data_IF_106765389215
#
_entry.id   IF_106765389215
#
_cell.length_a   1.000
_cell.length_b   1.000
_cell.length_c   1.000
_cell.angle_alpha   90.00
_cell.angle_beta   90.00
_cell.angle_gamma   90.00
#
_symmetry.space_group_name_H-M   'P 1'
#
loop_
_entity.id
_entity.type
_entity.pdbx_description
1 polymer ?
#
# COMPACT_ATOMS: atom_id res chain seq x y z
N UNK A 1 26.53 8.67 -3.41
CA UNK A 1 26.90 7.19 -1.76
C UNK A 1 27.54 6.02 -2.80
N UNK A 2 28.45 6.13 -2.00
CA UNK A 2 28.92 4.38 -2.44
C UNK A 2 29.73 3.92 -1.20
N UNK A 3 29.62 2.38 -1.12
CA UNK A 3 30.06 1.80 -0.11
C UNK A 3 30.77 0.74 -0.59
N UNK A 4 31.85 0.35 -0.82
CA UNK A 4 32.84 -0.23 -1.42
C UNK A 4 32.63 -1.65 -0.13
N UNK A 5 32.44 -2.70 -0.68
CA UNK A 5 32.59 -3.94 -0.39
C UNK A 5 33.28 -4.47 0.79
N UNK A 6 34.87 -4.06 0.41
CA UNK A 6 35.16 -4.07 1.69
C UNK A 6 35.37 -3.44 3.25
N UNK A 7 34.25 -2.63 3.03
CA UNK A 7 33.74 -1.77 4.44
C UNK A 7 33.00 -2.37 5.23
N UNK A 8 32.53 -3.52 4.91
CA UNK A 8 31.56 -4.33 6.26
C UNK A 8 30.79 -3.11 6.46
N UNK A 9 29.94 -2.52 5.95
CA UNK A 9 29.24 -1.90 6.17
C UNK A 9 27.15 -2.55 6.11
N UNK A 10 26.30 -2.37 6.72
CA UNK A 10 25.27 -2.50 6.31
C UNK A 10 24.48 -2.72 4.81
N UNK A 11 24.99 -1.75 3.97
CA UNK A 11 24.81 -1.38 2.55
C UNK A 11 25.89 -1.66 1.76
N UNK A 12 27.44 -2.39 2.46
CA UNK A 12 28.05 -2.72 1.39
C UNK A 12 27.56 -3.97 0.61
N UNK A 13 26.87 -4.81 1.39
CA UNK A 13 26.42 -6.31 1.22
C UNK A 13 25.28 -6.25 -0.15
N UNK A 14 25.15 -4.90 -0.43
CA UNK A 14 24.16 -4.77 -1.71
C UNK A 14 24.88 -4.23 -3.04
N UNK A 15 26.30 -3.33 -2.60
CA UNK A 15 27.13 -2.94 -3.50
C UNK A 15 27.86 -4.61 -4.69
N UNK A 16 27.75 -4.53 -5.49
CA UNK A 16 28.69 -5.63 -6.50
C UNK A 16 29.92 -4.76 -7.07
N UNK A 17 30.88 -6.08 -6.38
CA UNK A 17 32.16 -5.80 -6.98
C UNK A 17 32.48 -5.70 -8.19
N UNK A 18 31.15 -5.71 -9.14
CA UNK A 18 30.94 -5.35 -10.67
C UNK A 18 30.84 -4.16 -10.82
N UNK A 19 30.21 -3.00 -9.90
CA UNK A 19 29.89 -2.19 -9.76
C UNK A 19 30.67 -0.94 -10.58
N UNK A 20 30.61 0.08 -11.11
CA UNK A 20 31.31 0.81 -11.92
C UNK A 20 31.49 1.82 -10.55
N UNK A 21 32.85 2.59 -10.97
CA UNK A 21 32.98 3.59 -9.13
C UNK A 21 32.03 4.91 -9.73
N UNK A 22 31.37 5.22 -8.72
CA UNK A 22 30.70 6.61 -9.07
C UNK A 22 31.73 7.86 -9.31
N UNK A 23 31.14 8.87 -10.35
CA UNK A 23 31.71 9.94 -10.35
C UNK A 23 31.70 10.82 -9.64
N UNK A 24 33.41 11.31 -8.80
CA UNK A 24 33.55 11.94 -7.74
C UNK A 24 32.86 13.33 -7.75
N UNK A 25 32.76 13.92 -6.37
CA UNK A 25 32.40 13.61 -5.77
C UNK A 25 31.33 12.30 -4.82
N UNK A 26 31.90 11.51 -4.38
CA UNK A 26 30.85 10.46 -3.40
C UNK A 26 31.27 10.24 -2.30
N UNK A 27 30.50 9.77 -1.76
CA UNK A 27 30.52 9.99 0.12
C UNK A 27 30.16 8.43 0.71
N UNK A 28 30.55 7.86 1.75
CA UNK A 28 30.27 6.75 2.19
C UNK A 28 29.05 7.17 3.26
N UNK A 29 27.93 6.11 3.31
CA UNK A 29 26.89 6.09 4.59
C UNK A 29 27.17 6.89 5.90
N UNK A 30 28.55 6.37 6.57
CA UNK A 30 29.40 6.84 7.77
C UNK A 30 29.52 8.62 7.33
N UNK A 31 29.81 8.93 6.74
CA UNK A 31 30.50 10.36 5.88
C UNK A 31 29.13 11.35 5.70
N UNK A 32 28.46 10.43 5.10
CA UNK A 32 26.88 10.86 5.31
C UNK A 32 26.45 11.36 6.80
N UNK A 33 26.19 10.28 7.45
CA UNK A 33 25.61 10.66 8.76
C UNK A 33 26.23 11.54 9.72
N UNK A 34 27.76 11.49 9.76
CA UNK A 34 28.42 12.28 10.65
C UNK A 34 27.89 13.91 10.11
N UNK A 35 28.35 13.98 9.03
CA UNK A 35 27.80 15.39 8.04
C UNK A 35 26.16 15.47 8.91
N UNK A 36 25.23 15.08 9.12
CA UNK A 36 24.18 15.09 9.73
C UNK A 36 24.01 15.23 10.78
N UNK A 37 25.43 14.65 11.55
CA UNK A 37 24.99 14.95 13.02
C UNK A 37 25.80 16.01 13.54
N UNK A 38 26.90 16.52 12.62
CA UNK A 38 27.56 17.85 12.70
C UNK A 38 26.47 19.36 12.46
N UNK A 39 25.97 18.69 11.41
CA UNK A 39 25.18 20.32 10.98
C UNK A 39 23.46 20.29 12.03
N UNK A 40 23.15 19.06 12.47
CA UNK A 40 22.17 18.98 13.78
C UNK A 40 22.65 19.73 14.78
N UNK A 41 23.94 19.50 15.19
CA UNK A 41 25.31 20.08 16.06
C UNK A 41 24.92 21.64 16.65
N UNK A 42 25.17 22.22 14.98
CA UNK A 42 25.25 23.16 14.75
C UNK A 42 23.73 24.11 15.44
N UNK A 43 22.75 23.38 14.85
CA UNK A 43 21.28 23.98 14.55
C UNK A 43 20.71 24.56 16.16
N UNK A 44 20.41 25.60 16.27
CA UNK A 44 19.80 26.51 17.85
C UNK A 44 18.29 25.43 18.08
N UNK A 45 18.47 24.53 19.13
CA UNK A 45 17.66 22.97 19.32
C UNK A 45 18.02 22.49 18.34
N UNK A 46 19.05 21.63 18.46
CA UNK A 46 20.19 20.27 18.09
C UNK A 46 19.40 18.83 18.90
N UNK A 47 17.90 18.41 18.33
CA UNK A 47 18.05 17.30 19.15
C UNK A 47 18.49 15.87 18.24
N UNK A 48 17.71 15.49 16.99
CA UNK A 48 18.28 14.73 15.84
C UNK A 48 17.55 15.51 14.09
N UNK A 49 18.24 14.95 13.49
CA UNK A 49 18.03 15.62 11.80
C UNK A 49 16.35 15.15 11.70
N UNK A 50 16.07 14.49 12.24
CA UNK A 50 14.82 13.83 11.62
C UNK A 50 13.41 14.73 12.95
N UNK A 51 14.13 15.42 13.70
CA UNK A 51 13.02 16.46 14.37
C UNK A 51 13.42 17.49 13.36
N UNK A 52 14.36 18.08 12.96
CA UNK A 52 14.44 19.38 11.70
C UNK A 52 13.42 18.84 10.50
N UNK A 53 13.63 17.71 10.18
CA UNK A 53 12.90 17.50 8.96
C UNK A 53 11.07 17.69 9.48
N UNK A 54 10.97 16.70 10.97
CA UNK A 54 9.39 17.09 11.18
C UNK A 54 8.98 18.28 11.29
N UNK A 55 9.83 19.57 11.48
CA UNK A 55 9.70 20.54 11.42
C UNK A 55 9.06 21.48 10.17
N UNK A 56 8.91 20.74 8.85
CA UNK A 56 8.78 21.18 7.91
C UNK A 56 8.25 19.57 7.62
N UNK A 57 6.40 20.07 7.79
CA UNK A 57 5.45 18.79 7.09
C UNK A 57 5.78 17.70 6.34
N UNK A 58 6.53 18.63 4.60
CA UNK A 58 6.68 18.15 3.84
C UNK A 58 7.80 17.62 2.92
N UNK A 59 9.20 18.14 4.16
CA UNK A 59 10.18 17.60 3.75
C UNK A 59 10.44 15.99 3.64
N UNK A 60 9.88 14.95 4.48
CA UNK A 60 10.31 13.50 4.78
C UNK A 60 9.45 13.47 3.21
N UNK A 61 7.77 13.73 2.69
CA UNK A 61 7.11 13.02 1.99
C UNK A 61 8.33 13.57 0.23
N UNK A 62 8.62 14.76 0.57
CA UNK A 62 9.25 15.34 -0.38
C UNK A 62 11.24 14.63 -1.36
N UNK A 63 11.78 14.30 -0.24
CA UNK A 63 13.04 13.19 0.14
C UNK A 63 12.41 12.00 -0.31
N UNK A 64 11.38 11.47 0.38
CA UNK A 64 11.26 9.52 -0.49
C UNK A 64 10.65 9.86 -1.52
N UNK A 65 9.49 10.75 -2.37
CA UNK A 65 9.76 10.93 -3.58
C UNK A 65 10.34 10.77 -4.31
N UNK A 66 11.09 12.40 -4.27
CA UNK A 66 12.16 12.08 -5.06
C UNK A 66 13.33 11.55 -5.21
N UNK A 67 13.96 10.63 -4.09
CA UNK A 67 14.65 8.85 -4.30
C UNK A 67 13.43 8.21 -5.44
N UNK A 68 12.15 8.20 -4.94
CA UNK A 68 11.68 6.73 -5.68
C UNK A 68 11.33 7.35 -6.86
N UNK A 69 11.35 8.63 -7.25
CA UNK A 69 11.12 9.27 -9.08
C UNK A 69 12.42 8.86 -9.26
N UNK A 70 13.48 9.04 -8.75
CA UNK A 70 14.59 8.87 -9.61
C UNK A 70 15.22 7.22 -9.66
N UNK A 71 14.77 6.55 -8.66
CA UNK A 71 14.72 5.08 -8.94
C UNK A 71 14.53 4.69 -10.34
N UNK A 72 13.15 4.87 -10.73
CA UNK A 72 12.11 4.64 -11.52
C UNK A 72 12.58 5.24 -12.81
N UNK A 73 13.21 6.28 -13.08
CA UNK A 73 13.97 7.16 -13.69
C UNK A 73 14.78 6.55 -14.39
N UNK A 74 15.98 6.06 -13.34
CA UNK A 74 17.15 5.79 -13.90
C UNK A 74 17.25 4.15 -14.83
N UNK A 75 17.25 3.87 -15.64
CA UNK A 75 17.75 3.05 -16.36
C UNK A 75 18.99 1.97 -16.34
N UNK A 76 19.92 2.07 -15.50
CA UNK A 76 21.46 1.76 -14.97
C UNK A 76 20.65 1.10 -13.94
N UNK A 77 20.95 -0.11 -13.99
CA UNK A 77 20.90 -0.94 -12.29
C UNK A 77 21.55 -0.81 -11.09
N UNK A 78 22.92 -0.38 -11.41
CA UNK A 78 24.10 -0.34 -10.80
C UNK A 78 23.52 1.36 -9.82
N UNK A 79 23.13 1.96 -10.79
CA UNK A 79 22.43 3.67 -9.86
C UNK A 79 21.11 3.22 -9.21
N UNK A 80 20.50 2.95 -9.69
CA UNK A 80 18.90 2.18 -9.15
C UNK A 80 19.70 1.52 -7.23
N UNK A 81 20.58 0.68 -7.82
CA UNK A 81 20.76 -0.22 -6.21
C UNK A 81 21.52 1.23 -5.49
N UNK A 82 22.49 2.20 -6.06
CA UNK A 82 23.16 3.53 -5.71
C UNK A 82 21.99 4.16 -4.61
N UNK A 83 21.03 4.51 -5.74
CA UNK A 83 19.84 5.51 -5.15
C UNK A 83 18.81 4.98 -3.96
N UNK A 84 18.62 3.62 -3.90
CA UNK A 84 18.03 2.87 -3.54
C UNK A 84 18.81 2.47 -1.94
N UNK A 85 20.14 2.51 -2.44
CA UNK A 85 21.06 2.90 -0.63
C UNK A 85 20.91 4.04 -0.29
N UNK A 86 20.84 4.72 -0.76
CA UNK A 86 20.28 6.43 -0.23
C UNK A 86 18.92 6.38 0.12
N UNK A 87 17.91 5.83 -0.42
CA UNK A 87 16.68 5.68 -0.10
C UNK A 87 16.67 4.91 1.70
N UNK A 88 17.16 3.53 1.48
CA UNK A 88 17.53 3.17 2.75
C UNK A 88 17.96 3.57 4.14
N UNK A 89 19.27 4.12 4.06
CA UNK A 89 19.51 5.25 4.72
C UNK A 89 18.96 6.27 5.56
N UNK A 90 18.48 6.97 4.32
CA UNK A 90 17.39 7.59 4.85
C UNK A 90 15.71 7.04 6.10
N UNK A 91 15.24 5.92 5.38
CA UNK A 91 14.40 5.16 5.72
C UNK A 91 14.50 4.82 7.73
N UNK A 92 16.15 3.94 7.36
CA UNK A 92 16.77 3.68 8.21
C UNK A 92 16.90 4.86 9.71
N UNK A 93 16.89 5.82 9.11
CA UNK A 93 17.74 6.79 10.25
C UNK A 93 16.15 7.15 10.71
N UNK A 94 15.34 7.51 9.97
CA UNK A 94 13.33 8.20 9.92
C UNK A 94 13.07 6.93 10.85
N UNK A 95 13.43 5.53 10.82
CA UNK A 95 12.81 4.66 11.81
C UNK A 95 13.18 4.71 13.07
N UNK A 96 14.32 5.31 13.28
CA UNK A 96 14.74 5.49 15.16
C UNK A 96 14.02 6.34 15.21
N UNK A 97 13.32 7.39 15.07
CA UNK A 97 12.59 7.92 15.58
C UNK A 97 10.79 8.02 15.52
N UNK A 98 10.50 6.88 14.43
CA UNK A 98 9.78 6.32 14.64
C UNK A 98 8.87 6.25 16.19
N UNK A 99 9.35 6.05 17.33
CA UNK A 99 8.19 5.72 18.34
C UNK A 99 8.04 6.91 19.13
N UNK A 100 8.86 8.60 18.75
CA UNK A 100 8.20 9.88 18.91
C UNK A 100 6.85 9.96 17.55
N UNK A 101 6.83 9.88 16.77
CA UNK A 101 5.72 9.80 15.96
C UNK A 101 6.15 10.47 14.64
N UNK A 102 7.30 10.74 13.99
CA UNK A 102 7.60 11.63 12.63
C UNK A 102 7.24 13.02 13.04
N UNK A 103 6.44 13.66 13.91
CA UNK A 103 5.58 14.63 13.83
C UNK A 103 4.29 14.52 13.46
N UNK A 104 3.82 13.42 13.83
CA UNK A 104 2.20 13.00 13.20
C UNK A 104 1.92 12.46 11.34
N UNK A 105 3.69 12.25 11.36
CA UNK A 105 3.67 11.89 9.64
C UNK A 105 3.95 10.39 9.77
N UNK A 106 4.11 9.58 10.73
CA UNK A 106 4.68 8.29 10.62
C UNK A 106 3.32 7.63 10.24
N UNK A 107 2.49 7.10 10.00
CA UNK A 107 1.46 6.96 9.11
C UNK A 107 1.65 6.90 7.67
N UNK A 108 1.85 8.31 7.20
CA UNK A 108 2.09 8.59 5.76
C UNK A 108 3.29 7.54 5.64
N UNK A 109 4.39 7.72 6.27
CA UNK A 109 5.52 7.64 6.30
C UNK A 109 5.69 5.65 6.28
N UNK A 110 4.99 5.22 6.79
CA UNK A 110 4.76 3.60 6.81
C UNK A 110 4.45 3.63 5.85
N UNK A 111 2.98 3.35 5.40
CA UNK A 111 2.39 3.22 3.95
C UNK A 111 2.88 3.55 2.41
N UNK A 112 3.94 4.88 2.71
CA UNK A 112 5.04 5.40 1.75
C UNK A 112 5.85 4.83 1.39
N UNK A 113 6.70 4.47 2.24
CA UNK A 113 8.18 3.34 2.14
C UNK A 113 7.43 1.76 1.75
N UNK A 114 6.43 0.77 2.72
CA UNK A 114 5.84 -0.39 2.23
C UNK A 114 5.22 -0.09 1.00
N UNK A 115 4.58 0.50 0.28
CA UNK A 115 3.99 0.57 -1.28
C UNK A 115 5.22 0.96 -2.15
N UNK A 116 5.62 1.65 -1.80
CA UNK A 116 7.31 2.54 -2.74
C UNK A 116 7.79 1.02 -2.84
N UNK A 117 8.79 0.30 -1.86
CA UNK A 117 9.40 -0.56 -1.92
C UNK A 117 8.76 -1.81 -2.59
N UNK A 118 7.54 -1.82 -2.31
CA UNK A 118 6.44 -3.29 -3.28
C UNK A 118 6.49 -2.79 -4.42
N UNK A 119 6.45 -1.25 -4.88
CA UNK A 119 6.22 -1.09 -6.45
C UNK A 119 7.63 -1.19 -6.75
N UNK A 120 8.64 -1.35 -6.59
CA UNK A 120 10.03 -1.10 -6.69
C UNK A 120 10.06 -2.94 -6.97
N UNK A 121 9.67 -3.38 -6.58
CA UNK A 121 9.71 -5.24 -6.32
C UNK A 121 9.39 -5.83 -7.41
N UNK A 122 7.67 -4.80 -7.63
CA UNK A 122 6.77 -5.40 -8.69
C UNK A 122 7.19 -4.53 -10.09
N UNK A 123 7.53 -3.53 -10.22
CA UNK A 123 8.60 -3.30 -11.41
C UNK A 123 9.39 -4.29 -12.18
N UNK A 124 10.04 -4.76 -11.45
CA UNK A 124 11.38 -5.93 -11.88
C UNK A 124 10.78 -7.28 -12.54
N UNK A 125 9.22 -7.62 -12.21
CA UNK A 125 8.93 -8.50 -12.68
C UNK A 125 8.21 -8.09 -13.88
N UNK A 126 7.64 -6.85 -14.26
CA UNK A 126 7.18 -6.92 -15.60
C UNK A 126 8.55 -6.44 -16.45
N UNK A 127 9.82 -6.08 -16.13
CA UNK A 127 10.29 -5.79 -17.10
C UNK A 127 11.33 -7.18 -17.49
N UNK A 128 11.31 -7.94 -17.00
CA UNK A 128 12.02 -9.71 -16.64
C UNK A 128 10.78 -10.31 -17.84
N UNK A 129 9.98 -9.89 -18.31
CA UNK A 129 8.70 -10.71 -19.22
C UNK A 129 8.64 -10.37 -20.13
N UNK A 130 9.08 -8.83 -20.93
CA UNK A 130 9.50 -8.48 -21.60
C UNK A 130 10.56 -8.85 -22.48
N UNK A 131 11.22 -9.24 -21.99
CA UNK A 131 12.82 -9.68 -22.57
C UNK A 131 13.14 -11.59 -22.73
N UNK A 132 11.66 -12.37 -22.63
CA UNK A 132 11.63 -13.72 -23.11
C UNK A 132 11.92 -14.12 -24.63
N UNK A 133 11.90 -12.40 -25.41
CA UNK A 133 11.69 -13.20 -27.05
C UNK A 133 13.86 -12.76 -27.35
N UNK A 134 14.41 -12.90 -25.80
CA UNK A 134 15.90 -12.72 -26.31
C UNK A 134 16.61 -13.14 -24.98
N UNK A 135 16.66 -14.85 -25.27
CA UNK A 135 18.20 -15.29 -24.91
C UNK A 135 19.07 -15.62 -25.40
N UNK A 136 19.77 -14.08 -24.06
CA UNK A 136 21.19 -14.58 -23.83
C UNK A 136 21.11 -14.64 -22.34
N UNK A 137 21.92 -15.77 -21.96
CA UNK A 137 22.22 -16.08 -20.86
C UNK A 137 23.09 -15.23 -19.86
N UNK A 138 22.61 -13.96 -19.25
CA UNK A 138 23.49 -12.85 -18.76
C UNK A 138 22.43 -13.48 -17.01
N UNK A 139 23.85 -13.44 -16.30
CA UNK A 139 23.92 -13.60 -14.89
C UNK A 139 22.98 -13.10 -14.25
N UNK A 140 22.20 -13.48 -13.80
CA UNK A 140 21.54 -13.32 -12.48
C UNK A 140 21.12 -11.55 -12.48
N UNK A 141 19.69 -10.96 -12.78
CA UNK A 141 19.34 -10.05 -12.56
C UNK A 141 18.72 -9.48 -11.21
N UNK A 142 18.79 -10.39 -10.33
CA UNK A 142 18.21 -9.99 -9.19
C UNK A 142 18.31 -9.26 -8.02
N UNK A 143 18.73 -7.68 -8.81
CA UNK A 143 19.66 -6.56 -7.66
C UNK A 143 18.44 -6.01 -6.77
N UNK A 144 17.34 -5.67 -7.00
CA UNK A 144 16.85 -4.47 -6.27
C UNK A 144 15.53 -5.33 -5.20
N UNK A 145 15.10 -6.47 -5.23
CA UNK A 145 14.53 -7.68 -4.60
C UNK A 145 15.08 -7.77 -3.10
N UNK A 146 15.83 -8.49 -3.27
CA UNK A 146 16.89 -8.52 -1.80
C UNK A 146 16.90 -7.55 -1.11
N UNK A 147 17.65 -6.47 -1.01
CA UNK A 147 17.78 -4.73 -0.83
C UNK A 147 16.25 -4.34 -0.08
N UNK A 148 15.17 -4.47 -1.21
CA UNK A 148 14.09 -3.87 -0.63
C UNK A 148 13.17 -4.95 0.00
N UNK A 149 13.43 -6.22 0.38
CA UNK A 149 12.49 -7.25 1.09
C UNK A 149 13.14 -6.94 2.75
N UNK A 150 14.39 -6.73 2.69
CA UNK A 150 15.35 -6.17 3.62
C UNK A 150 15.12 -5.58 4.11
N UNK A 151 14.88 -4.12 3.25
CA UNK A 151 14.20 -2.67 4.13
C UNK A 151 12.99 -3.03 4.67
N UNK A 152 11.87 -3.39 4.15
CA UNK A 152 10.56 -3.71 4.53
C UNK A 152 10.61 -4.47 5.62
N UNK A 153 11.43 -6.01 5.81
CA UNK A 153 11.42 -6.63 7.31
C UNK A 153 11.36 -5.67 8.39
N UNK A 154 12.79 -4.64 8.45
CA UNK A 154 12.99 -3.50 9.21
C UNK A 154 11.72 -2.91 9.55
N UNK A 155 10.74 -2.07 8.46
CA UNK A 155 10.26 -1.60 8.56
C UNK A 155 8.99 -2.14 9.03
N UNK A 156 8.64 -3.21 9.09
CA UNK A 156 7.32 -4.10 9.47
C UNK A 156 8.01 -4.29 10.87
N UNK A 157 9.46 -4.69 11.41
CA UNK A 157 9.78 -4.65 12.94
C UNK A 157 9.22 -3.49 13.93
N UNK A 158 10.07 -2.61 13.41
CA UNK A 158 9.72 -1.10 13.75
C UNK A 158 7.77 -1.09 13.72
N UNK A 159 7.00 -0.89 13.41
CA UNK A 159 5.89 -0.57 12.91
C UNK A 159 4.89 -1.89 13.58
N UNK A 160 5.40 -3.04 13.80
CA UNK A 160 4.46 -3.81 14.27
C UNK A 160 4.62 -3.55 15.72
N UNK A 161 6.02 -3.18 16.86
CA UNK A 161 6.16 -2.30 17.89
C UNK A 161 5.78 -1.47 18.13
N UNK A 162 5.41 -0.61 17.38
CA UNK A 162 5.09 0.86 17.60
C UNK A 162 3.55 0.90 17.13
N UNK A 163 3.17 0.92 16.09
CA UNK A 163 1.66 0.70 15.65
C UNK A 163 0.90 -0.55 14.91
N UNK A 164 0.92 -1.34 15.54
CA UNK A 164 0.39 -2.82 14.92
C UNK A 164 -0.98 -2.97 14.52
N UNK A 165 -2.03 -1.75 14.71
CA UNK A 165 -3.44 -1.89 14.53
C UNK A 165 -3.29 -1.10 13.00
N UNK A 166 -2.73 0.17 13.01
CA UNK A 166 -2.57 0.62 11.32
C UNK A 166 -1.78 -0.12 10.86
N UNK A 167 -0.40 -0.85 10.81
CA UNK A 167 -0.03 -1.35 10.04
C UNK A 167 -0.42 -2.55 9.73
N UNK A 168 -1.46 -3.03 10.09
CA UNK A 168 -2.50 -4.58 10.24
C UNK A 168 -3.31 -4.14 8.40
N UNK A 169 -3.63 -2.81 8.38
CA UNK A 169 -3.97 -2.44 7.14
C UNK A 169 -3.47 -2.53 5.64
N UNK A 170 -2.40 -2.69 5.69
CA UNK A 170 -1.36 -2.92 5.01
C UNK A 170 -0.37 -4.52 4.55
N UNK A 171 -0.77 -5.37 5.62
CA UNK A 171 -0.29 -6.49 5.69
C UNK A 171 -0.85 -7.64 4.44
N UNK A 172 -2.38 -7.51 4.22
CA UNK A 172 -2.72 -8.02 2.88
C UNK A 172 -1.84 -7.46 1.69
N UNK A 173 -1.43 -6.56 1.09
CA UNK A 173 -0.74 -5.77 0.20
C UNK A 173 0.78 -6.35 0.17
N UNK A 174 1.34 -6.54 1.37
CA UNK A 174 2.72 -7.31 1.80
C UNK A 174 2.90 -8.24 1.78
N UNK A 175 2.03 -9.36 1.86
CA UNK A 175 1.75 -10.96 2.04
C UNK A 175 0.91 -11.29 0.40
N UNK A 176 0.31 -10.64 -0.24
CA UNK A 176 0.21 -10.96 -1.45
C UNK A 176 0.94 -10.88 -2.72
N UNK A 177 1.76 -9.75 -2.49
CA UNK A 177 3.23 -9.46 -3.32
C UNK A 177 4.18 -10.65 -3.25
N UNK A 178 4.14 -10.93 -1.70
CA UNK A 178 5.68 -11.67 -1.35
C UNK A 178 5.69 -13.04 -1.32
N UNK A 179 4.26 -13.67 -1.37
CA UNK A 179 3.52 -15.11 -1.79
C UNK A 179 4.18 -15.59 -2.80
N UNK A 180 4.47 -14.74 -4.41
CA UNK A 180 5.19 -15.73 -5.16
C UNK A 180 5.99 -15.59 -5.56
N UNK A 181 6.74 -15.03 -4.66
CA UNK A 181 8.35 -15.13 -4.74
C UNK A 181 9.19 -16.38 -3.44
N UNK A 182 8.18 -16.39 -2.48
CA UNK A 182 8.15 -17.20 -1.41
C UNK A 182 8.08 -18.95 -2.28
N UNK A 183 7.26 -18.81 -3.22
CA UNK A 183 7.09 -20.15 -3.92
C UNK A 183 8.39 -20.70 -4.89
N UNK A 184 9.61 -20.04 -4.71
CA UNK A 184 10.63 -20.10 -5.65
C UNK A 184 11.69 -20.90 -4.78
N UNK A 185 12.94 -21.38 -4.77
CA UNK A 185 13.60 -21.85 -4.71
C UNK A 185 14.96 -21.27 -4.42
N UNK A 186 14.98 -19.76 -4.42
CA UNK A 186 16.24 -18.63 -4.78
C UNK A 186 16.58 -17.95 -2.95
N UNK A 187 18.07 -17.45 -2.95
CA UNK A 187 17.83 -16.15 -2.32
C UNK A 187 16.48 -15.57 -1.64
N UNK A 188 16.03 -14.85 -2.86
CA UNK A 188 14.41 -14.31 -2.92
C UNK A 188 13.48 -14.73 -2.00
N UNK A 189 13.53 -16.62 -2.54
CA UNK A 189 11.97 -16.95 -1.85
C UNK A 189 12.80 -17.44 -0.13
N UNK A 190 13.60 -17.40 0.16
CA UNK A 190 14.51 -17.39 1.29
C UNK A 190 14.26 -16.07 2.26
N UNK A 191 14.42 -15.01 1.71
CA UNK A 191 14.13 -13.50 2.48
C UNK A 191 12.34 -13.20 2.58
N UNK A 192 12.04 -13.74 1.38
CA UNK A 192 10.52 -14.02 1.53
C UNK A 192 9.50 -14.53 2.54
N UNK A 193 10.49 -15.28 2.34
CA UNK A 193 10.03 -16.14 3.62
C UNK A 193 10.29 -16.06 5.11
N UNK A 194 11.10 -15.65 5.35
CA UNK A 194 11.62 -14.79 6.21
C UNK A 194 10.55 -13.79 7.08
N UNK A 195 10.74 -13.00 5.86
CA UNK A 195 9.31 -11.97 6.05
C UNK A 195 8.10 -12.35 6.96
N UNK A 196 8.06 -13.27 5.87
CA UNK A 196 5.88 -13.42 6.27
C UNK A 196 6.16 -14.73 6.83
N UNK A 197 7.38 -15.28 8.03
CA UNK A 197 7.08 -15.63 8.87
C UNK A 197 7.36 -15.12 10.53
N UNK A 198 7.91 -13.78 9.88
CA UNK A 198 8.49 -12.96 10.69
C UNK A 198 6.66 -12.59 11.03
N UNK A 199 5.97 -11.98 10.22
CA UNK A 199 4.74 -11.28 10.13
C UNK A 199 3.62 -11.94 10.76
N UNK A 200 3.77 -13.82 10.23
CA UNK A 200 2.41 -14.04 10.59
C UNK A 200 2.59 -15.17 11.70
N UNK A 201 3.71 -15.37 12.42
CA UNK A 201 4.22 -16.37 13.58
C UNK A 201 4.69 -16.05 14.59
N UNK A 202 5.91 -14.92 14.07
CA UNK A 202 6.64 -14.37 14.92
C UNK A 202 5.49 -12.93 15.41
N UNK A 203 4.49 -12.86 15.04
CA UNK A 203 4.08 -10.88 15.13
C UNK A 203 2.51 -11.39 15.19
N UNK A 204 2.40 -12.60 15.57
CA UNK A 204 1.20 -13.42 15.61
C UNK A 204 0.38 -12.42 16.72
N UNK A 205 0.59 -12.40 17.80
CA UNK A 205 -0.40 -11.66 18.69
C UNK A 205 -0.58 -10.43 18.58
N UNK A 206 0.30 -9.37 17.70
CA UNK A 206 0.40 -8.20 17.13
C UNK A 206 -0.79 -7.94 15.98
N UNK A 207 -1.06 -9.03 15.23
CA UNK A 207 -1.38 -8.58 14.03
C UNK A 207 -2.58 -9.85 14.10
N UNK A 208 -3.05 -10.68 14.84
CA UNK A 208 -4.44 -11.42 14.85
C UNK A 208 -5.35 -11.31 14.00
N UNK A 209 -5.92 -9.68 14.73
CA UNK A 209 -7.12 -9.41 14.01
C UNK A 209 -6.19 -9.20 12.20
N UNK A 210 -5.62 -8.61 11.98
CA UNK A 210 -5.39 -8.36 10.22
C UNK A 210 -4.92 -10.03 9.87
N UNK A 211 -4.21 -10.85 10.62
CA UNK A 211 -3.61 -12.25 9.67
C UNK A 211 -5.34 -12.74 9.67
N UNK A 212 -6.73 -12.73 10.41
CA UNK A 212 -7.88 -13.24 10.39
C UNK A 212 -8.72 -12.62 9.17
N UNK A 213 -8.10 -11.35 8.64
CA UNK A 213 -8.21 -11.11 7.75
C UNK A 213 -7.58 -11.26 6.18
N UNK A 214 -6.28 -11.75 6.59
CA UNK A 214 -5.98 -12.26 4.24
C UNK A 214 -6.54 -14.04 4.11
N UNK A 215 -6.21 -13.93 2.69
CA UNK A 215 -6.54 -14.99 1.87
C UNK A 215 -5.47 -16.22 2.23
N UNK A 216 -5.89 -17.25 2.32
CA UNK A 216 -5.21 -18.25 2.81
C UNK A 216 -3.98 -18.59 1.90
N UNK A 217 -3.12 -19.01 2.73
CA UNK A 217 -1.52 -19.22 1.50
C UNK A 217 -1.21 -20.91 0.84
N UNK A 218 -0.56 -20.70 0.03
CA UNK A 218 -0.62 -22.29 -0.72
C UNK A 218 -0.01 -23.43 0.09
N UNK A 219 -0.77 -24.74 0.17
CA UNK A 219 -0.61 -25.86 0.80
C UNK A 219 0.82 -26.28 0.61
N UNK A 220 1.89 -25.77 0.35
CA UNK A 220 3.13 -26.57 0.48
C UNK A 220 4.17 -26.53 1.96
N UNK A 221 5.33 -27.23 2.04
CA UNK A 221 6.10 -27.46 2.76
C UNK A 221 6.62 -26.13 3.33
N UNK A 222 7.01 -25.22 2.09
CA UNK A 222 7.93 -24.20 2.92
C UNK A 222 6.23 -23.17 4.03
N UNK A 223 5.49 -23.25 3.22
CA UNK A 223 4.16 -22.04 4.29
C UNK A 223 3.51 -23.18 5.28
N UNK A 224 4.27 -24.98 5.24
CA UNK A 224 3.40 -25.33 6.98
C UNK A 224 3.42 -24.93 8.05
N UNK A 225 4.27 -23.89 8.05
CA UNK A 225 4.69 -22.95 9.61
C UNK A 225 3.50 -21.91 9.94
N UNK A 226 3.16 -21.01 8.75
CA UNK A 226 3.07 -20.01 8.20
C UNK A 226 1.01 -20.38 8.38
N UNK A 227 0.95 -21.45 7.92
CA UNK A 227 -0.75 -22.25 7.58
C UNK A 227 -0.90 -22.75 8.74
N UNK A 228 -0.49 -23.41 9.73
CA UNK A 228 -0.51 -23.85 10.95
C UNK A 228 -0.94 -22.53 11.57
N UNK A 229 -0.12 -21.63 11.93
CA UNK A 229 -0.44 -20.01 12.64
C UNK A 229 -1.85 -19.68 12.10
N UNK A 230 -1.97 -19.64 10.68
CA UNK A 230 -3.07 -19.28 9.92
C UNK A 230 -4.32 -19.89 10.55
N UNK A 231 -4.60 -20.98 10.39
CA UNK A 231 -5.51 -21.80 10.61
C UNK A 231 -5.50 -21.87 12.38
N UNK A 232 -4.82 -21.56 12.82
CA UNK A 232 -5.19 -21.41 14.53
C UNK A 232 -6.14 -19.92 14.63
N UNK A 233 -5.43 -19.19 13.86
CA UNK A 233 -6.05 -17.62 14.14
C UNK A 233 -7.77 -17.76 13.67
N UNK A 234 -7.59 -18.70 12.66
CA UNK A 234 -9.05 -18.51 11.49
C UNK A 234 -10.20 -19.36 12.22
N UNK A 235 -9.83 -20.15 13.38
CA UNK A 235 -10.50 -21.61 13.41
C UNK A 235 -12.45 -20.78 14.35
N UNK A 236 -12.51 -19.68 14.91
CA UNK A 236 -13.25 -19.21 14.65
C UNK A 236 -14.61 -18.94 13.60
N UNK A 237 -14.52 -19.43 12.62
CA UNK A 237 -15.05 -19.23 11.59
C UNK A 237 -16.22 -20.51 10.70
N UNK A 238 -17.19 -20.26 11.09
CA UNK A 238 -17.83 -21.53 10.62
C UNK A 238 -19.42 -21.96 10.13
N UNK A 239 -19.59 -20.16 9.25
CA UNK A 239 -20.53 -20.22 8.65
C UNK A 239 -20.03 -19.81 7.11
N UNK A 240 -20.83 -20.42 6.43
CA UNK A 240 -20.88 -19.67 4.99
C UNK A 240 -20.94 -18.51 5.12
N UNK A 241 -21.88 -17.73 5.73
CA UNK A 241 -22.41 -16.11 5.33
C UNK A 241 -21.03 -15.20 6.13
N UNK A 242 -20.02 -15.66 7.10
CA UNK A 242 -19.05 -15.32 7.36
C UNK A 242 -17.93 -15.36 6.74
N UNK A 243 -17.29 -16.47 5.84
CA UNK A 243 -16.99 -16.69 4.48
C UNK A 243 -17.27 -16.03 3.32
N UNK A 244 -18.13 -15.82 3.17
CA UNK A 244 -18.78 -14.70 1.85
C UNK A 244 -18.18 -13.16 2.29
N UNK A 245 -18.50 -12.70 3.96
CA UNK A 245 -18.62 -11.33 3.81
C UNK A 245 -17.08 -11.04 4.34
N UNK A 246 -15.81 -12.31 4.76
CA UNK A 246 -14.34 -12.04 4.99
C UNK A 246 -14.34 -12.16 3.30
N UNK A 247 -14.66 -12.58 2.22
CA UNK A 247 -13.60 -12.67 1.44
C UNK A 247 -14.07 -11.46 0.86
N UNK A 248 -15.51 -10.29 1.09
CA UNK A 248 -15.44 -9.49 0.27
C UNK A 248 -14.88 -8.12 1.25
N UNK A 249 -14.44 -8.44 2.71
CA UNK A 249 -13.59 -7.28 3.10
C UNK A 249 -12.05 -7.53 2.97
N UNK A 250 -11.77 -8.47 2.49
CA UNK A 250 -10.43 -8.70 2.01
C UNK A 250 -9.61 -7.54 0.55
N UNK A 251 -8.65 -6.83 0.96
CA UNK A 251 -8.72 -5.70 0.18
C UNK A 251 -8.38 -5.72 -1.35
N UNK A 252 -9.02 -5.08 -1.90
CA UNK A 252 -9.31 -4.68 -3.82
C UNK A 252 -7.98 -3.51 -3.96
N UNK A 253 -6.93 -3.33 -3.15
CA UNK A 253 -5.63 -2.99 -3.06
C UNK A 253 -4.53 -4.09 -3.69
N UNK A 254 -4.82 -5.32 -3.61
CA UNK A 254 -4.05 -6.35 -3.83
C UNK A 254 -4.54 -6.47 -5.46
N UNK A 255 -2.85 -7.36 -5.60
CA UNK A 255 -2.87 -7.60 -6.64
C UNK A 255 -4.34 -8.65 -6.96
N UNK A 256 -4.94 -8.64 -8.30
CA UNK A 256 -6.09 -9.95 -8.24
C UNK A 256 -5.84 -11.30 -8.76
N UNK A 257 -4.65 -11.34 -8.74
CA UNK A 257 -3.46 -12.83 -8.92
C UNK A 257 -3.44 -13.42 -7.48
N UNK A 258 -3.26 -12.56 -6.02
CA UNK A 258 -3.35 -13.39 -5.03
C UNK A 258 -4.45 -13.68 -4.16
N UNK A 259 -5.68 -13.27 -5.16
CA UNK A 259 -6.67 -13.77 -4.65
C UNK A 259 -7.51 -15.17 -5.09
N UNK A 260 -6.06 -16.17 -5.59
CA UNK A 260 -6.65 -17.72 -6.03
C UNK A 260 -6.66 -18.16 -4.39
N UNK A 261 -6.15 -18.65 -4.01
CA UNK A 261 -6.34 -19.41 -2.62
C UNK A 261 -7.82 -19.36 -1.97
N UNK A 262 -7.51 -17.60 -1.95
CA UNK A 262 -8.96 -17.09 -1.36
C UNK A 262 -10.53 -18.05 -2.04
N UNK A 263 -10.30 -17.37 -3.41
CA UNK A 263 -11.54 -17.89 -4.13
C UNK A 263 -11.26 -19.60 -4.39
N UNK A 264 -10.49 -20.34 -4.09
CA UNK A 264 -10.48 -21.92 -4.04
C UNK A 264 -11.22 -22.37 -2.43
N UNK A 265 -10.56 -21.64 -1.72
CA UNK A 265 -11.58 -21.48 -0.10
C UNK A 265 -13.44 -21.97 -0.50
N UNK A 266 -13.42 -20.46 -1.19
CA UNK A 266 -14.65 -19.83 -0.74
C UNK A 266 -15.36 -20.86 -2.12
N UNK A 267 -15.02 -21.42 -2.94
CA UNK A 267 -15.67 -22.22 -3.52
C UNK A 267 -15.76 -23.65 -2.89
N UNK A 268 -15.06 -24.08 -2.25
CA UNK A 268 -15.08 -25.28 -1.32
C UNK A 268 -15.92 -25.09 -0.32
N UNK A 269 -16.17 -23.90 -0.11
CA UNK A 269 -17.24 -23.48 1.18
C UNK A 269 -18.66 -23.29 0.70
N UNK A 270 -18.79 -22.89 -0.65
CA UNK A 270 -19.93 -22.78 -1.36
C UNK A 270 -20.31 -24.52 -1.62
N UNK A 271 -19.61 -25.05 -1.96
CA UNK A 271 -19.83 -26.95 -2.52
C UNK A 271 -20.49 -27.09 -1.17
N UNK A 272 -19.83 -26.77 0.12
CA UNK A 272 -20.46 -27.74 1.16
C UNK A 272 -21.06 -27.36 1.58
N UNK A 273 -21.91 -25.67 1.52
CA UNK A 273 -22.97 -25.39 2.56
C UNK A 273 -23.88 -24.96 1.52
N UNK A 274 -24.42 -25.79 0.38
CA UNK A 274 -25.29 -25.31 -0.39
C UNK A 274 -26.53 -24.82 0.03
N UNK A 275 -27.30 -25.90 0.74
CA UNK A 275 -28.30 -25.53 1.63
C UNK A 275 -28.41 -24.35 2.59
N UNK A 276 -27.03 -23.77 3.27
CA UNK A 276 -27.11 -22.17 3.29
C UNK A 276 -27.07 -21.02 2.27
N UNK A 277 -26.34 -21.25 1.26
CA UNK A 277 -26.40 -20.31 0.21
C UNK A 277 -27.83 -20.28 -0.16
N UNK A 278 -28.57 -21.17 -0.63
CA UNK A 278 -30.18 -20.87 -1.24
C UNK A 278 -31.00 -20.33 0.02
N UNK A 279 -30.77 -20.80 1.75
CA UNK A 279 -31.33 -19.48 2.49
C UNK A 279 -30.56 -18.46 2.43
N UNK A 280 -29.73 -18.00 2.29
CA UNK A 280 -28.66 -16.61 1.67
C UNK A 280 -29.73 -16.18 0.37
N UNK A 281 -29.77 -17.04 -0.53
CA UNK A 281 -30.72 -15.85 -1.58
C UNK A 281 -31.69 -15.76 -1.13
N UNK A 282 -32.57 -16.35 -0.47
CA UNK A 282 -34.15 -16.67 -0.29
C UNK A 282 -34.10 -15.75 0.65
N UNK A 283 -33.67 -15.47 1.86
CA UNK A 283 -33.59 -13.96 2.12
C UNK A 283 -33.53 -12.61 2.01
N UNK A 284 -33.01 -13.00 0.31
CA UNK A 284 -32.99 -11.20 -0.20
C UNK A 284 -34.11 -10.93 -1.27
N UNK A 285 -34.72 -12.01 -1.66
CA UNK A 285 -35.92 -12.27 -2.48
C UNK A 285 -36.86 -11.55 -1.55
N UNK A 286 -36.95 -12.30 0.04
CA UNK A 286 -38.12 -11.57 0.81
C UNK A 286 -37.95 -9.81 1.68
N UNK A 287 -36.44 -9.36 1.67
CA UNK A 287 -36.01 -8.20 1.78
C UNK A 287 -36.10 -6.96 1.14
N UNK A 288 -37.45 -6.95 0.26
CA UNK A 288 -37.68 -6.08 -0.71
C UNK A 288 -37.88 -4.44 -0.53
N UNK A 289 -37.60 -3.94 0.94
CA UNK A 289 -38.16 -2.65 1.70
C UNK A 289 -37.08 -2.07 2.67
N UNK A 290 -35.63 -2.70 2.54
CA UNK A 290 -34.65 -1.55 3.17
C UNK A 290 -33.48 -2.12 2.31
N UNK A 291 -32.91 -0.84 1.76
CA UNK A 291 -31.51 -0.25 1.36
C UNK A 291 -30.16 -1.57 1.85
N UNK A 292 -30.50 -2.60 2.07
CA UNK A 292 -29.05 -3.48 2.31
C UNK A 292 -29.15 -4.55 1.09
N UNK A 293 -27.90 -4.29 0.48
CA UNK A 293 -27.75 -5.11 -0.63
C UNK A 293 -26.88 -6.57 0.12
N UNK A 294 -27.61 -7.52 -0.63
CA UNK A 294 -27.27 -8.91 -0.07
C UNK A 294 -25.90 -9.20 -0.31
N UNK A 295 -25.24 -10.13 1.19
CA UNK A 295 -24.09 -10.53 0.96
C UNK A 295 -23.72 -11.37 -0.67
N UNK A 296 -24.36 -12.02 -0.96
CA UNK A 296 -24.63 -13.03 -2.16
C UNK A 296 -24.08 -12.06 -3.71
N UNK A 297 -25.51 -10.83 -3.70
CA UNK A 297 -25.15 -9.99 -4.78
C UNK A 297 -24.23 -9.61 -4.89
N UNK A 298 -23.14 -8.82 -3.46
CA UNK A 298 -22.37 -7.75 -3.53
C UNK A 298 -20.83 -9.10 -3.55
N UNK A 299 -21.10 -10.49 -4.01
CA UNK A 299 -19.81 -11.52 -3.83
C UNK A 299 -19.88 -11.47 -5.23
N UNK A 300 -21.31 -11.79 -6.02
CA UNK A 300 -21.41 -12.07 -7.58
C UNK A 300 -20.59 -10.62 -8.34
N UNK A 301 -21.09 -9.44 -7.54
CA UNK A 301 -20.38 -8.16 -8.25
C UNK A 301 -19.01 -8.21 -8.16
N UNK A 302 -18.52 -8.73 -6.75
CA UNK A 302 -16.91 -8.65 -6.75
C UNK A 302 -16.06 -9.42 -7.17
N UNK A 303 -17.00 -10.91 -7.55
CA UNK A 303 -16.11 -11.95 -9.00
C UNK A 303 -16.56 -11.15 -10.22
N UNK A 304 -17.80 -10.93 -10.38
CA UNK A 304 -17.52 -10.17 -11.71
C UNK A 304 -16.79 -8.96 -11.97
N UNK A 305 -16.27 -8.32 -10.73
CA UNK A 305 -15.37 -7.08 -11.09
C UNK A 305 -14.02 -8.03 -11.19
N UNK A 306 -13.49 -8.63 -10.73
CA UNK A 306 -12.65 -9.34 -10.29
C UNK A 306 -12.15 -10.13 -11.94
N UNK A 307 -13.08 -10.48 -12.39
CA UNK A 307 -13.09 -11.55 -13.96
C UNK A 307 -12.78 -10.15 -14.76
N UNK A 308 -13.34 -9.14 -14.85
CA UNK A 308 -13.25 -7.97 -15.73
C UNK A 308 -11.89 -7.47 -15.74
N UNK A 309 -11.26 -7.29 -14.61
CA UNK A 309 -9.89 -6.44 -14.96
C UNK A 309 -9.11 -8.05 -14.86
N UNK A 310 -9.10 -9.19 -14.70
CA UNK A 310 -7.77 -10.10 -14.92
C UNK A 310 -8.41 -10.45 -16.75
N UNK A 311 -9.49 -10.32 -17.68
CA UNK A 311 -9.56 -10.06 -18.71
C UNK A 311 -8.88 -9.07 -19.35
N UNK A 312 -8.09 -8.26 -19.19
CA UNK A 312 -7.06 -6.95 -19.85
C UNK A 312 -5.69 -7.57 -19.75
N UNK A 313 -5.35 -8.96 -18.53
CA UNK A 313 -4.24 -9.37 -17.78
C UNK A 313 -3.86 -10.90 -19.22
N UNK A 314 -2.30 -10.34 -19.82
CA UNK A 314 -2.13 -11.94 -20.66
C UNK A 314 -1.41 -12.45 -20.03
N UNK A 315 -1.43 -13.06 -18.62
CA UNK A 315 -0.81 -13.80 -17.73
C UNK A 315 -1.70 -15.04 -17.36
N UNK A 316 -0.63 -16.27 -17.36
CA UNK A 316 -1.46 -17.35 -17.46
C UNK A 316 -1.56 -17.91 -16.15
N UNK A 317 -1.05 -17.01 -14.87
CA UNK A 317 -1.57 -17.24 -13.91
C UNK A 317 -3.07 -16.30 -13.50
N UNK A 318 -2.75 -15.10 -14.50
CA UNK A 318 -4.78 -14.70 -14.85
C UNK A 318 -5.46 -15.42 -15.06
N UNK A 319 -5.01 -16.26 -16.25
CA UNK A 319 -6.44 -17.16 -16.78
C UNK A 319 -6.69 -18.42 -15.50
N UNK A 320 -5.44 -18.64 -14.84
CA UNK A 320 -5.73 -19.70 -13.73
C UNK A 320 -7.20 -18.82 -12.64
N UNK A 321 -6.38 -17.76 -12.29
CA UNK A 321 -8.01 -16.78 -11.13
C UNK A 321 -8.91 -16.93 -12.10
N UNK A 322 -9.05 -16.53 -13.29
CA UNK A 322 -10.35 -16.22 -14.32
C UNK A 322 -11.28 -17.89 -14.38
N UNK A 323 -10.31 -18.52 -14.37
CA UNK A 323 -11.36 -20.18 -14.26
C UNK A 323 -11.86 -20.61 -12.73
N UNK A 324 -11.28 -20.15 -12.13
CA UNK A 324 -11.47 -20.39 -10.41
C UNK A 324 -12.67 -19.58 -10.25
N UNK A 325 -12.62 -18.03 -10.59
CA UNK A 325 -13.67 -17.28 -10.73
C UNK A 325 -14.89 -17.79 -11.72
N UNK A 326 -14.72 -17.92 -12.63
CA UNK A 326 -15.49 -18.77 -13.35
C UNK A 326 -16.67 -20.44 -12.81
N UNK A 327 -15.55 -20.87 -12.24
CA UNK A 327 -15.85 -22.12 -11.20
C UNK A 327 -16.75 -21.54 -10.07
N UNK A 328 -16.80 -20.59 -9.39
CA UNK A 328 -17.01 -20.00 -8.55
C UNK A 328 -19.03 -19.67 -8.75
N UNK A 329 -18.85 -18.88 -9.95
CA UNK A 329 -20.00 -17.99 -10.36
C UNK A 329 -21.01 -19.11 -11.06
N UNK A 330 -20.16 -20.31 -12.00
CA UNK A 330 -20.92 -21.43 -11.90
C UNK A 330 -21.90 -22.52 -10.68
N UNK A 331 -21.21 -22.29 -9.62
CA UNK A 331 -21.26 -23.23 -8.14
C UNK A 331 -22.67 -22.42 -7.40
N UNK A 332 -22.41 -20.82 -7.35
CA UNK A 332 -23.69 -20.24 -7.40
C UNK A 332 -24.69 -19.89 -8.23
N UNK A 333 -24.85 -20.37 -9.50
CA UNK A 333 -25.85 -20.21 -10.52
C UNK A 333 -26.27 -19.55 -10.91
N UNK A 334 -27.87 -19.18 -10.88
CA UNK A 334 -28.14 -18.29 -11.79
C UNK A 334 -28.69 -17.58 -10.24
N UNK A 335 -28.41 -16.62 -10.53
CA UNK A 335 -28.56 -15.37 -9.27
C UNK A 335 -29.87 -14.44 -10.15
N UNK A 336 -30.92 -13.97 -9.53
CA UNK A 336 -32.07 -13.00 -9.96
C UNK A 336 -31.21 -11.70 -10.11
N UNK A 337 -30.67 -11.44 -11.22
CA UNK A 337 -30.06 -9.91 -11.57
C UNK A 337 -30.66 -8.53 -11.16
N UNK A 338 -31.82 -8.89 -10.49
CA UNK A 338 -32.70 -7.17 -10.26
C UNK A 338 -32.57 -7.05 -9.19
N UNK A 339 -32.18 -8.34 -7.90
CA UNK A 339 -31.70 -8.16 -6.59
C UNK A 339 -30.08 -7.85 -6.70
N UNK A 340 -29.20 -8.09 -7.81
CA UNK A 340 -27.82 -7.48 -7.68
C UNK A 340 -27.95 -6.08 -8.75
N UNK A 341 -27.91 -5.27 -7.26
CA UNK A 341 -27.97 -3.89 -7.75
C UNK A 341 -26.07 -4.03 -8.20
N UNK A 342 -25.86 -3.72 -9.71
CA UNK A 342 -24.78 -3.04 -9.94
C UNK A 342 -24.38 -1.87 -9.34
N UNK A 343 -24.92 -1.44 -8.45
CA UNK A 343 -24.62 -0.05 -7.34
C UNK A 343 -23.74 0.09 -6.18
N UNK A 344 -22.64 -0.05 -7.04
CA UNK A 344 -20.77 0.14 -6.10
C UNK A 344 -21.85 0.37 -4.73
N UNK A 345 -21.74 -0.41 -3.74
CA UNK A 345 -20.78 -0.44 -2.51
C UNK A 345 -19.13 -0.65 -2.70
N UNK A 346 -18.83 0.56 -3.48
CA UNK A 346 -17.68 0.71 -2.94
C UNK A 346 -17.33 0.29 -1.80
N UNK A 347 -16.52 0.15 -0.49
CA UNK A 347 -16.26 -0.43 0.71
C UNK A 347 -16.63 0.65 1.43
N UNK A 348 -17.24 1.10 2.67
CA UNK A 348 -17.45 2.14 3.30
C UNK A 348 -15.79 3.46 3.35
N UNK A 349 -15.35 3.63 2.13
CA UNK A 349 -14.65 4.17 2.14
C UNK A 349 -15.43 5.48 2.34
N UNK A 350 -14.93 6.43 3.09
CA UNK A 350 -14.90 7.71 3.58
C UNK A 350 -15.61 8.34 2.65
N UNK A 351 -16.63 8.20 1.45
CA UNK A 351 -17.40 9.00 0.47
C UNK A 351 -18.78 8.35 0.64
N UNK A 352 -19.33 7.25 0.76
CA UNK A 352 -20.88 7.04 1.69
C UNK A 352 -20.91 7.55 2.48
N UNK A 353 -20.28 7.82 3.70
CA UNK A 353 -20.54 8.48 5.11
C UNK A 353 -20.33 10.14 4.71
N UNK A 354 -19.52 10.37 3.20
CA UNK A 354 -20.09 12.17 3.01
C UNK A 354 -21.33 12.81 2.50
N UNK A 355 -21.41 11.47 1.54
CA UNK A 355 -22.46 11.53 1.22
C UNK A 355 -23.91 12.07 1.94
N UNK A 356 -24.04 10.90 2.68
CA UNK A 356 -24.98 11.27 3.58
C UNK A 356 -24.99 12.50 4.86
N UNK A 357 -23.73 12.97 5.03
CA UNK A 357 -23.55 14.27 6.22
C UNK A 357 -23.44 15.63 5.84
N UNK A 358 -22.58 15.45 4.30
CA UNK A 358 -22.79 16.53 3.55
C UNK A 358 -24.58 17.43 3.13
N UNK A 359 -25.35 16.52 2.79
CA UNK A 359 -26.66 16.75 2.83
C UNK A 359 -26.87 18.40 2.34
N UNK A 360 -26.63 19.11 1.09
CA UNK A 360 -26.59 20.86 1.36
C UNK A 360 -25.34 21.73 0.49
N UNK A 361 -24.27 20.96 0.75
CA UNK A 361 -23.09 21.93 -0.11
C UNK A 361 -22.09 20.59 -1.13
N UNK A 362 -22.88 20.56 -2.30
CA UNK A 362 -22.58 20.00 -3.51
C UNK A 362 -20.79 20.08 -3.77
N UNK A 363 -20.67 21.13 -3.64
CA UNK A 363 -18.94 21.58 -4.11
C UNK A 363 -17.85 20.76 -2.85
N UNK A 364 -18.20 21.23 -1.62
CA UNK A 364 -17.59 20.31 -0.41
C UNK A 364 -17.46 18.67 -0.86
N UNK A 365 -18.21 18.42 -1.11
CA UNK A 365 -18.61 16.87 -1.44
C UNK A 365 -17.70 16.13 -2.41
N UNK A 366 -17.78 17.29 -3.74
CA UNK A 366 -16.96 17.27 -5.27
C UNK A 366 -15.45 17.19 -4.41
N UNK A 367 -15.18 18.32 -3.67
CA UNK A 367 -13.46 18.25 -3.61
C UNK A 367 -13.24 17.19 -2.60
N UNK A 368 -13.92 16.74 -1.33
CA UNK A 368 -13.37 16.24 -0.91
C UNK A 368 -13.78 14.25 -1.19
N UNK A 369 -14.46 14.11 -2.43
CA UNK A 369 -14.37 12.61 -3.06
C UNK A 369 -12.70 12.96 -4.41
N UNK A 370 -12.23 14.14 -4.51
CA UNK A 370 -11.29 14.62 -5.53
C UNK A 370 -10.17 14.10 -4.16
N UNK A 371 -9.98 14.78 -2.98
CA UNK A 371 -8.95 14.39 -2.14
C UNK A 371 -8.73 12.98 -1.60
N UNK A 372 -10.12 12.04 -1.55
CA UNK A 372 -9.93 10.49 -1.31
C UNK A 372 -9.20 9.98 -2.94
N UNK A 373 -10.10 10.17 -3.39
CA UNK A 373 -9.24 9.59 -4.78
C UNK A 373 -8.07 9.91 -5.10
N UNK A 374 -7.61 11.33 -4.88
CA UNK A 374 -5.71 11.56 -5.14
C UNK A 374 -4.93 10.69 -3.51
N UNK A 375 -5.54 10.43 -2.98
CA UNK A 375 -5.11 9.83 -1.80
C UNK A 375 -4.90 8.85 -2.23
N UNK A 376 -5.79 7.60 -2.62
CA UNK A 376 -5.80 6.07 -3.07
C UNK A 376 -5.27 6.34 -4.16
N UNK A 377 -4.66 7.46 -5.52
CA UNK A 377 -3.67 7.47 -6.50
C UNK A 377 -1.94 7.55 -5.59
N UNK A 378 -1.94 7.96 -3.98
CA UNK A 378 -0.62 7.55 -3.47
C UNK A 378 0.04 6.62 -3.70
N UNK A 379 -0.52 5.35 -3.57
CA UNK A 379 -0.06 4.02 -3.61
C UNK A 379 -0.36 3.51 -4.95
N UNK A 380 -0.33 4.62 -5.98
CA UNK A 380 -0.31 3.52 -7.21
C UNK A 380 0.91 2.89 -7.72
N UNK A 381 0.77 1.97 -8.29
CA UNK A 381 2.12 1.09 -9.12
C UNK A 381 3.11 1.70 -9.82
N UNK A 382 2.33 3.24 -10.91
CA UNK A 382 3.16 4.14 -11.31
C UNK A 382 3.61 5.10 -10.72
N UNK A 383 4.64 5.55 -10.27
CA UNK A 383 5.29 6.78 -9.59
C UNK A 383 5.10 7.84 -9.90
N UNK A 384 5.13 7.88 -11.57
CA UNK A 384 4.52 9.06 -12.14
C UNK A 384 2.96 9.67 -12.06
N UNK A 385 2.18 8.41 -11.27
CA UNK A 385 1.18 8.81 -10.96
C UNK A 385 0.93 9.33 -9.56
N UNK A 386 1.81 8.66 -8.63
CA UNK A 386 2.41 9.32 -7.43
C UNK A 386 2.59 10.47 -7.05
N UNK A 387 3.54 10.86 -8.21
CA UNK A 387 4.13 12.24 -8.05
C UNK A 387 3.16 13.37 -8.61
N UNK A 388 2.19 12.62 -9.74
CA UNK A 388 0.93 14.12 -9.65
C UNK A 388 0.15 14.12 -8.72
N UNK A 389 -0.40 12.88 -8.22
CA UNK A 389 -1.14 13.00 -7.39
C UNK A 389 -0.81 13.62 -5.82
N UNK A 390 0.41 13.51 -5.38
CA UNK A 390 1.32 13.98 -4.65
C UNK A 390 1.42 16.03 -4.73
N UNK A 391 1.50 16.28 -6.18
CA UNK A 391 1.79 17.64 -6.34
C UNK A 391 0.13 18.82 -6.50
N UNK A 392 -0.79 17.79 -6.87
CA UNK A 392 -2.31 18.13 -6.97
C UNK A 392 -2.75 18.23 -5.61
N UNK A 393 -2.10 16.94 -4.36
CA UNK A 393 -2.52 17.41 -3.20
C UNK A 393 -2.05 18.45 -2.40
N UNK A 394 -0.95 18.99 -2.68
CA UNK A 394 -0.14 20.06 -1.77
C UNK A 394 -0.96 21.53 -2.50
N UNK A 395 -0.96 21.85 -3.93
CA UNK A 395 -1.94 22.48 -4.84
C UNK A 395 -3.27 22.82 -3.69
N UNK A 396 -3.93 21.61 -3.81
CA UNK A 396 -5.61 21.97 -3.19
C UNK A 396 -5.67 21.93 -1.82
N UNK A 397 -4.68 21.55 -1.60
CA UNK A 397 -4.93 21.48 0.25
C UNK A 397 -4.14 22.99 0.71
N UNK A 398 -3.03 23.70 0.08
CA UNK A 398 -2.86 24.97 0.01
C UNK A 398 -3.98 26.31 -0.26
N UNK A 399 -5.12 25.30 -0.78
CA UNK A 399 -5.98 26.70 -1.19
C UNK A 399 -7.14 26.62 0.35
N UNK A 400 -7.79 27.77 0.08
CA UNK A 400 -8.60 27.93 1.54
C UNK A 400 -9.77 26.89 1.94
N UNK A 401 -9.90 26.53 0.44
CA UNK A 401 -11.29 25.86 0.50
C UNK A 401 -11.02 24.61 0.85
N UNK A 402 -9.88 23.98 0.57
CA UNK A 402 -9.01 22.55 1.28
C UNK A 402 -8.66 22.85 2.53
N UNK A 403 -8.49 24.11 3.04
CA UNK A 403 -7.98 24.23 4.51
C UNK A 403 -9.06 24.27 5.49
N UNK A 404 -10.61 24.56 4.85
CA UNK A 404 -11.48 24.41 5.17
C UNK A 404 -12.03 22.68 4.98
N UNK A 405 -11.57 22.28 4.15
CA UNK A 405 -12.10 20.80 3.93
C UNK A 405 -11.61 19.85 4.80
N UNK A 406 -10.19 20.45 5.52
CA UNK A 406 -9.42 19.79 6.38
C UNK A 406 -10.01 19.96 7.75
N UNK A 407 -10.41 21.39 8.56
CA UNK A 407 -10.85 21.14 9.25
C UNK A 407 -12.64 20.24 9.92
N UNK A 408 -13.28 20.02 8.36
CA UNK A 408 -14.65 19.30 8.37
C UNK A 408 -13.75 17.69 8.51
N UNK A 409 -13.06 17.45 7.65
CA UNK A 409 -12.80 16.20 8.08
C UNK A 409 -12.16 15.71 10.01
N UNK A 410 -11.99 16.79 10.49
CA UNK A 410 -11.77 16.82 11.89
C UNK A 410 -12.65 16.75 12.92
N UNK A 411 -14.08 17.26 12.18
CA UNK A 411 -15.01 16.97 12.81
C UNK A 411 -15.46 15.91 12.96
N UNK A 412 -15.81 15.42 11.35
CA UNK A 412 -16.02 13.94 11.22
C UNK A 412 -15.46 12.78 11.49
N UNK A 413 -14.45 12.79 12.51
CA UNK A 413 -13.71 12.45 13.05
C UNK A 413 -12.96 10.66 12.19
N UNK A 414 -12.74 11.58 10.96
CA UNK A 414 -11.91 10.59 10.06
C UNK A 414 -10.18 10.73 10.13
N UNK A 415 -9.51 10.21 11.09
CA UNK A 415 -8.63 10.51 11.68
C UNK A 415 -7.38 9.81 10.74
N UNK A 416 -7.98 8.88 10.24
CA UNK A 416 -6.89 7.87 9.63
C UNK A 416 -6.63 8.40 7.90
N UNK A 417 -7.72 9.12 7.62
CA UNK A 417 -7.26 10.10 6.10
C UNK A 417 -6.33 11.17 6.67
N UNK A 418 -7.16 11.88 7.49
CA UNK A 418 -5.87 12.78 7.91
C UNK A 418 -4.39 12.81 8.87
N UNK A 419 -4.09 11.72 9.23
CA UNK A 419 -2.91 11.20 9.31
C UNK A 419 -2.07 10.56 7.88
N UNK A 420 -2.77 10.40 7.07
CA UNK A 420 -2.15 10.01 5.68
C UNK A 420 -1.99 11.17 4.69
N UNK A 421 -3.11 12.48 5.39
CA UNK A 421 -2.67 13.77 4.51
C UNK A 421 -1.48 15.04 5.17
N UNK A 422 -1.38 14.09 6.62
CA UNK A 422 -0.22 15.27 7.44
C UNK A 422 0.54 15.57 6.71
N UNK A 423 1.60 14.98 5.84
CA UNK A 423 2.66 16.04 5.20
C UNK A 423 2.25 16.78 4.33
N UNK A 424 0.79 17.16 3.37
CA UNK A 424 0.50 17.74 2.75
C UNK A 424 -0.14 19.09 2.64
N UNK A 425 -0.21 19.25 4.68
CA UNK A 425 -0.95 20.10 5.13
C UNK A 425 -0.02 21.74 4.93
N UNK A 426 -0.95 22.67 4.62
CA UNK A 426 0.40 24.03 4.55
C UNK A 426 0.52 24.27 5.85
N UNK A 427 2.19 24.43 5.94
CA UNK A 427 3.03 24.94 6.73
C UNK A 427 2.47 26.25 7.42
N UNK A 428 1.99 26.66 8.86
CA UNK A 428 1.31 27.80 9.09
C UNK A 428 2.40 28.78 9.11
N UNK A 429 2.73 29.17 8.05
CA UNK A 429 3.14 30.72 7.67
C UNK A 429 2.99 31.90 7.94
N UNK A 430 3.57 32.28 9.28
CA UNK A 430 3.43 33.52 9.66
C UNK A 430 2.83 34.61 8.24
N UNK A 431 1.97 35.06 8.05
CA UNK A 431 1.75 36.03 7.38
C UNK A 431 2.60 36.64 7.01
N UNK A 432 3.61 37.00 6.67
CA UNK A 432 4.61 38.44 5.89
C UNK A 432 3.42 39.15 5.52
N UNK A 433 3.37 40.29 6.06
CA UNK A 433 2.20 41.14 5.55
C UNK A 433 2.67 42.08 4.49
N UNK A 434 2.55 41.55 3.07
CA UNK A 434 2.58 42.42 2.16
C UNK A 434 1.23 43.26 1.85
N UNK A 435 1.63 44.28 2.37
CA UNK A 435 0.47 45.45 1.82
C UNK A 435 0.86 45.51 0.13
N UNK A 436 0.49 45.40 -0.72
CA UNK A 436 -0.39 45.71 -1.52
C UNK A 436 -1.78 45.55 -2.18
N UNK A 437 -2.54 46.66 -1.84
CA UNK A 437 -3.67 47.09 -2.43
C UNK A 437 -3.71 46.69 -3.81
N UNK A 438 -4.37 45.94 -4.44
CA UNK A 438 -5.13 45.84 -5.69
C UNK A 438 -6.36 45.10 -5.22
N UNK A 439 -7.91 45.81 -5.61
CA UNK A 439 -9.16 45.13 -5.38
C UNK A 439 -9.22 44.01 -6.46
N UNK A 440 -9.36 42.65 -6.15
CA UNK A 440 -10.13 41.53 -7.42
C UNK A 440 -10.42 40.48 -6.27
N UNK A 441 -11.95 39.88 -6.91
CA UNK A 441 -12.64 39.25 -6.27
C UNK A 441 -12.24 38.04 -5.89
N UNK A 442 -12.87 37.14 -4.79
CA UNK A 442 -12.47 36.03 -4.43
C UNK A 442 -12.82 35.15 -5.68
N UNK A 443 -11.68 34.50 -6.20
CA UNK A 443 -11.99 33.55 -7.42
C UNK A 443 -11.73 32.20 -6.43
N UNK A 444 -12.82 31.43 -6.91
CA UNK A 444 -13.43 30.22 -6.39
C UNK A 444 -12.80 29.17 -7.31
N UNK A 445 -11.79 28.75 -7.09
CA UNK A 445 -11.20 27.19 -8.13
C UNK A 445 -12.68 26.69 -8.80
N UNK A 446 -12.30 26.71 -10.30
CA UNK A 446 -12.92 25.87 -11.26
C UNK A 446 -12.04 24.88 -12.25
N UNK A 447 -12.43 23.97 -11.90
CA UNK A 447 -12.28 22.90 -12.83
C UNK A 447 -13.18 22.62 -13.76
N UNK A 448 -12.84 23.58 -14.87
CA UNK A 448 -13.88 23.10 -16.33
C UNK A 448 -12.68 21.74 -16.83
N UNK A 449 -13.43 20.36 -16.41
CA UNK A 449 -13.07 19.01 -17.60
C UNK A 449 -12.93 19.92 -19.01
#
# INVERSE_FOLDING_TARGET
MYEPTSEGSDISRFTRETDPEPDPPYFTSHAIKATFDYLTSCHPGGKSLVSLLCSNKDSIQTILLSLTSRIAETHLIHEKRRILSMYRLFVLLLLKDLPEGLGNTWVFFIRDVIYSLLRIIGDETQVRKHSRQQQVHLVVDDDLFVPCCNLIYYVCEAAVGCCSQEFGSHLHVITSTLTPYALGEDERAEQALQLLNFLIVDSSNNLQQAIGGLDPFPDIVQFKKINKCYKQIRKDRTSLNEEITHFLLADSSSSPMSRLEGLRLLRQSIIKNKDQLVDLVNLTEVAHSKSTCSPVAELVHQLIKLGSVLTSCEEEQAKIVQCEVANCLGDIGAVDLSTVSLGCKNKPDSFSVMSSKYAGDSRSQQNAAIVILLNSYLVDKKVGVVTAAAACLKKILATPSGSDLLKKFGEAKQEQLLWYLEPFRPSKKKRASCNHSVFSQPEAFCFKL
#
